data_IF_347302332282
#
_entry.id   IF_347302332282
#
_cell.length_a   1.000
_cell.length_b   1.000
_cell.length_c   1.000
_cell.angle_alpha   90.00
_cell.angle_beta   90.00
_cell.angle_gamma   90.00
#
_symmetry.space_group_name_H-M   'P 1'
#
loop_
_entity.id
_entity.type
_entity.pdbx_description
1 polymer ?
#
# COMPACT_ATOMS: atom_id res chain seq x y z
N UNK A 1 64.01 -21.48 23.74
CA UNK A 1 63.26 -21.90 22.49
C UNK A 1 61.87 -23.06 23.25
N UNK A 2 60.99 -22.60 22.51
CA UNK A 2 59.67 -23.24 22.71
C UNK A 2 59.44 -23.87 24.25
N UNK A 3 58.29 -23.31 24.52
CA UNK A 3 56.54 -23.64 24.07
C UNK A 3 56.00 -24.06 25.69
N UNK A 4 55.27 -23.76 26.25
CA UNK A 4 54.12 -24.01 25.78
C UNK A 4 53.36 -23.12 26.65
N UNK A 5 52.42 -22.49 25.86
CA UNK A 5 51.15 -21.24 26.28
C UNK A 5 50.53 -21.67 27.03
N UNK A 6 50.39 -20.96 28.07
CA UNK A 6 49.18 -21.12 29.19
C UNK A 6 47.90 -21.93 28.94
N UNK A 7 47.91 -23.24 28.88
CA UNK A 7 46.70 -24.09 28.16
C UNK A 7 45.44 -23.63 29.60
N UNK A 8 44.46 -23.00 28.83
CA UNK A 8 43.15 -23.49 29.32
C UNK A 8 42.87 -23.35 30.90
N UNK A 9 42.84 -22.34 31.33
CA UNK A 9 42.15 -21.61 32.29
C UNK A 9 40.64 -21.26 32.02
N UNK A 10 39.64 -21.74 31.79
CA UNK A 10 38.32 -21.33 31.67
C UNK A 10 37.70 -20.32 31.69
N UNK A 11 37.09 -20.11 30.90
CA UNK A 11 35.86 -20.42 30.34
C UNK A 11 35.45 -20.19 28.72
N UNK A 12 34.76 -21.35 28.13
CA UNK A 12 34.32 -20.47 26.93
C UNK A 12 32.66 -20.76 27.14
N UNK A 13 31.96 -20.36 28.11
CA UNK A 13 30.49 -20.07 28.53
C UNK A 13 30.05 -18.68 27.50
N UNK A 14 30.30 -18.97 26.24
CA UNK A 14 29.44 -17.79 25.03
C UNK A 14 29.16 -18.43 23.88
N UNK A 15 28.82 -19.76 23.93
CA UNK A 15 28.16 -20.56 22.80
C UNK A 15 26.79 -20.64 23.19
N UNK A 16 26.15 -20.47 22.47
CA UNK A 16 24.49 -20.53 22.28
C UNK A 16 23.94 -19.01 23.03
N UNK A 17 23.57 -18.35 22.14
CA UNK A 17 22.11 -17.30 22.25
C UNK A 17 21.90 -16.86 20.88
N UNK A 18 21.57 -18.56 20.05
CA UNK A 18 20.57 -17.56 18.87
C UNK A 18 19.69 -18.77 18.85
N UNK A 19 18.98 -18.04 18.04
CA UNK A 19 17.49 -18.39 17.52
C UNK A 19 16.02 -18.20 18.25
N UNK A 20 16.13 -17.11 18.97
CA UNK A 20 14.21 -17.14 19.00
C UNK A 20 13.79 -15.24 18.55
N UNK A 21 13.97 -15.28 17.12
CA UNK A 21 12.79 -14.68 16.57
C UNK A 21 12.19 -15.11 15.42
N UNK A 22 11.00 -16.10 15.15
CA UNK A 22 10.02 -16.82 14.63
C UNK A 22 9.45 -15.30 14.86
N UNK A 23 9.87 -14.32 14.24
CA UNK A 23 8.23 -13.33 13.61
C UNK A 23 7.99 -14.30 13.11
N UNK A 24 5.94 -14.49 13.49
CA UNK A 24 5.11 -15.04 12.53
C UNK A 24 5.01 -14.31 11.61
N UNK A 25 5.37 -14.50 10.26
CA UNK A 25 4.93 -14.16 9.11
C UNK A 25 3.51 -14.22 8.33
N UNK A 26 2.85 -13.89 9.41
CA UNK A 26 1.40 -13.41 8.93
C UNK A 26 1.23 -12.32 7.51
N UNK A 27 0.67 -13.28 6.61
CA UNK A 27 0.63 -12.53 5.26
C UNK A 27 -0.49 -12.05 5.51
N UNK A 28 -0.91 -10.63 5.74
CA UNK A 28 -2.18 -9.59 5.60
C UNK A 28 -2.21 -10.00 4.27
N UNK A 29 -3.77 -10.42 3.68
CA UNK A 29 -4.69 -10.39 2.61
C UNK A 29 -4.47 -9.17 2.30
N UNK A 30 -4.01 -9.04 0.93
CA UNK A 30 -3.97 -7.37 -0.28
C UNK A 30 -5.14 -7.08 -0.08
N UNK A 31 -5.66 -6.31 0.28
CA UNK A 31 -7.04 -5.56 0.13
C UNK A 31 -6.57 -4.79 -1.02
N UNK A 32 -7.81 -5.45 -2.15
CA UNK A 32 -7.63 -4.65 -3.27
C UNK A 32 -8.19 -3.00 -3.05
N UNK A 33 -7.26 -2.54 -3.51
CA UNK A 33 -7.62 -0.67 -3.54
C UNK A 33 -8.66 -0.41 -4.69
N UNK A 34 -9.35 0.36 -4.30
CA UNK A 34 -10.14 0.76 -5.25
C UNK A 34 -10.34 2.16 -6.27
N UNK A 35 -10.08 1.40 -7.24
CA UNK A 35 -9.96 2.38 -8.57
C UNK A 35 -11.27 3.20 -8.84
N UNK A 36 -11.57 4.18 -8.71
CA UNK A 36 -12.16 5.04 -9.00
C UNK A 36 -12.09 5.60 -10.41
N UNK A 37 -12.95 5.72 -11.04
CA UNK A 37 -13.16 5.98 -12.91
C UNK A 37 -12.60 7.52 -13.17
N UNK A 38 -13.00 8.61 -11.66
CA UNK A 38 -12.72 9.67 -12.27
C UNK A 38 -11.68 10.47 -11.13
N UNK A 39 -10.75 11.91 -11.91
CA UNK A 39 -9.54 12.32 -11.05
C UNK A 39 -9.77 13.69 -10.73
N UNK A 40 -9.74 14.32 -10.07
CA UNK A 40 -9.20 15.62 -10.08
C UNK A 40 -7.23 16.36 -10.04
N UNK A 41 -7.20 17.18 -10.91
CA UNK A 41 -5.98 17.66 -10.33
C UNK A 41 -6.06 19.37 -9.89
N UNK A 42 -5.41 19.30 -9.00
CA UNK A 42 -5.75 20.79 -8.65
C UNK A 42 -4.85 21.71 -9.02
N UNK A 43 -4.80 22.81 -9.55
CA UNK A 43 -3.61 23.96 -10.25
C UNK A 43 -3.34 24.47 -9.39
N UNK A 44 -1.93 25.06 -8.64
CA UNK A 44 -1.27 25.47 -7.66
C UNK A 44 0.04 26.35 -8.36
N UNK A 45 -0.23 27.96 -8.27
CA UNK A 45 0.73 28.45 -8.60
C UNK A 45 2.49 28.47 -8.66
N UNK A 46 2.81 27.17 -7.42
CA UNK A 46 4.24 26.76 -6.93
C UNK A 46 4.10 25.44 -6.99
N UNK A 47 3.57 24.84 -7.82
CA UNK A 47 3.79 23.19 -8.42
C UNK A 47 3.10 22.42 -6.91
N UNK A 48 2.73 23.02 -5.72
CA UNK A 48 2.29 22.00 -4.87
C UNK A 48 1.05 21.44 -5.14
N UNK A 49 0.12 21.04 -6.86
CA UNK A 49 -1.31 20.88 -7.02
C UNK A 49 -1.03 19.48 -6.73
N UNK A 50 -1.96 19.01 -6.29
CA UNK A 50 -2.26 17.48 -5.48
C UNK A 50 -3.45 16.89 -6.84
N UNK A 51 -3.21 15.39 -6.87
CA UNK A 51 -4.36 14.86 -7.73
C UNK A 51 -4.98 14.21 -6.72
N UNK A 52 -6.25 14.13 -6.78
CA UNK A 52 -7.21 13.12 -6.35
C UNK A 52 -8.09 12.22 -7.28
N UNK A 53 -8.11 10.61 -7.01
CA UNK A 53 -8.50 9.96 -7.87
C UNK A 53 -10.01 9.18 -6.98
N UNK A 54 -10.55 9.85 -6.58
CA UNK A 54 -11.58 9.38 -5.94
C UNK A 54 -12.96 9.32 -5.80
N UNK A 55 -13.30 9.58 -7.46
CA UNK A 55 -14.70 10.22 -8.14
C UNK A 55 -15.04 8.58 -8.50
N UNK A 56 -16.48 8.74 -8.09
CA UNK A 56 -17.35 7.84 -8.83
C UNK A 56 -17.95 8.48 -10.00
N UNK A 57 -18.08 9.47 -10.50
CA UNK A 57 -18.78 10.46 -11.62
C UNK A 57 -17.54 11.49 -12.27
N UNK A 58 -17.71 12.00 -13.43
CA UNK A 58 -17.33 13.51 -13.41
C UNK A 58 -18.27 14.34 -12.67
N UNK A 59 -19.65 14.24 -12.72
CA UNK A 59 -20.18 15.09 -11.89
C UNK A 59 -19.65 15.28 -10.53
N UNK A 60 -19.88 14.35 -9.76
CA UNK A 60 -19.04 14.40 -8.60
C UNK A 60 -17.74 15.07 -8.35
N UNK A 61 -16.74 14.88 -9.27
CA UNK A 61 -15.73 15.61 -9.46
C UNK A 61 -15.84 17.29 -9.91
N UNK A 62 -16.38 17.58 -10.51
CA UNK A 62 -16.53 18.88 -11.01
C UNK A 62 -17.85 19.14 -9.95
N UNK A 63 -18.03 18.85 -8.75
CA UNK A 63 -18.52 19.27 -7.68
C UNK A 63 -17.78 19.78 -6.67
N UNK A 64 -16.62 19.22 -6.50
CA UNK A 64 -15.56 19.64 -5.77
C UNK A 64 -14.41 20.49 -6.36
N UNK A 65 -14.51 20.77 -7.87
CA UNK A 65 -13.50 21.51 -8.82
C UNK A 65 -13.88 23.17 -8.44
N UNK A 66 -14.85 23.34 -7.97
CA UNK A 66 -15.36 24.77 -8.66
C UNK A 66 -14.72 25.37 -9.83
N UNK A 67 -15.22 26.77 -9.27
CA UNK A 67 -14.97 27.16 -10.95
C UNK A 67 -13.55 27.21 -11.63
N UNK A 68 -12.25 27.33 -10.63
CA UNK A 68 -10.77 27.42 -10.84
C UNK A 68 -9.83 26.74 -10.00
N UNK A 69 -10.19 26.06 -9.34
CA UNK A 69 -9.70 25.07 -8.33
C UNK A 69 -8.83 23.59 -9.23
N UNK A 70 -9.55 23.55 -10.44
CA UNK A 70 -8.56 22.28 -10.35
C UNK A 70 -9.49 21.82 -12.07
N UNK A 71 -9.33 20.51 -12.43
CA UNK A 71 -9.43 19.75 -14.29
C UNK A 71 -9.59 18.45 -13.81
N UNK A 72 -10.67 18.13 -14.40
CA UNK A 72 -11.65 16.88 -13.55
C UNK A 72 -11.46 15.72 -14.84
N UNK A 73 -10.56 14.52 -15.25
CA UNK A 73 -10.34 13.87 -16.21
C UNK A 73 -10.47 12.61 -15.66
N UNK A 74 -10.33 11.63 -16.51
CA UNK A 74 -10.69 10.05 -16.67
C UNK A 74 -9.59 9.40 -15.90
N UNK A 75 -9.46 8.63 -15.20
CA UNK A 75 -8.47 7.37 -14.33
C UNK A 75 -8.00 6.83 -15.43
N UNK A 76 -6.82 6.48 -15.87
CA UNK A 76 -6.06 5.58 -16.96
C UNK A 76 -6.57 3.76 -16.50
N UNK A 77 -5.83 4.13 -14.80
CA UNK A 77 -5.64 2.62 -14.18
C UNK A 77 -7.22 2.08 -14.40
N UNK A 78 -8.67 2.95 -14.44
CA UNK A 78 -9.55 2.22 -14.02
C UNK A 78 -10.36 1.17 -14.92
N UNK A 79 -10.14 0.14 -14.36
CA UNK A 79 -10.93 -0.88 -15.21
C UNK A 79 -12.60 -0.92 -14.81
N UNK A 80 -12.91 -0.97 -15.83
CA UNK A 80 -15.06 -1.18 -15.52
C UNK A 80 -14.72 -2.57 -15.22
N UNK A 81 -16.29 -2.98 -14.21
CA UNK A 81 -16.60 -4.23 -14.31
C UNK A 81 -17.26 -4.99 -15.10
N UNK A 82 -16.77 -6.24 -15.16
CA UNK A 82 -17.25 -6.95 -16.28
C UNK A 82 -18.64 -7.49 -15.94
N UNK A 83 -19.81 -7.81 -16.86
CA UNK A 83 -21.17 -7.60 -17.06
C UNK A 83 -21.64 -8.85 -15.98
N UNK A 84 -20.46 -9.50 -15.49
CA UNK A 84 -20.65 -10.85 -14.55
C UNK A 84 -20.50 -10.88 -13.09
N UNK A 85 -19.28 -9.53 -12.83
CA UNK A 85 -19.01 -9.78 -11.42
C UNK A 85 -19.99 -8.36 -10.41
N UNK A 86 -20.52 -8.19 -10.66
CA UNK A 86 -22.28 -7.31 -10.27
C UNK A 86 -23.00 -8.67 -9.17
N UNK A 87 -23.08 -9.20 -9.71
CA UNK A 87 -24.15 -10.44 -9.42
C UNK A 87 -23.60 -11.05 -8.23
N UNK A 88 -22.66 -11.23 -8.61
CA UNK A 88 -21.95 -12.22 -7.39
C UNK A 88 -21.54 -11.43 -5.86
N UNK A 89 -21.49 -10.37 -5.71
CA UNK A 89 -21.73 -9.25 -4.78
C UNK A 89 -23.14 -9.24 -4.28
N UNK A 90 -24.51 -9.63 -4.47
CA UNK A 90 -25.33 -9.64 -3.92
C UNK A 90 -25.59 -11.15 -3.49
N UNK A 91 -25.57 -12.08 -4.09
CA UNK A 91 -25.56 -13.48 -3.70
C UNK A 91 -25.02 -13.71 -2.01
N UNK A 92 -23.35 -13.04 -1.78
CA UNK A 92 -22.52 -13.25 -0.95
C UNK A 92 -23.23 -12.51 0.47
N UNK A 93 -24.34 -11.41 0.35
CA UNK A 93 -25.01 -11.43 1.70
C UNK A 93 -25.85 -11.50 1.88
N UNK A 94 -26.77 -12.95 1.56
CA UNK A 94 -27.78 -13.23 1.85
C UNK A 94 -27.16 -15.13 2.68
#
# INVERSE_FOLDING_TARGET
>A
MRSTSQFLRLAPLAVAAGLLCAGDLTATPARAEVIYPWCIIYGGSDGDGGTNCGFVSRAQCMATASPNIGYCYENPMYLPPTPGQRRSRYQRRY
#
